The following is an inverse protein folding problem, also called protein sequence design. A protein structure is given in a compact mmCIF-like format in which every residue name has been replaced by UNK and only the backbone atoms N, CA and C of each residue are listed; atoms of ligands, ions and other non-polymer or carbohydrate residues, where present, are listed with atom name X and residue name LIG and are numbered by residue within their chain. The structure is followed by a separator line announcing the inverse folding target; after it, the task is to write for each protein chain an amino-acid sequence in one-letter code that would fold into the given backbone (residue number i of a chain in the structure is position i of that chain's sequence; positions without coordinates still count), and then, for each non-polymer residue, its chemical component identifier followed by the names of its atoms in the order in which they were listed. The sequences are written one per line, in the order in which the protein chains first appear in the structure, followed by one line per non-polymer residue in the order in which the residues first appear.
data_IF_088272360785
#
_entry.id   IF_088272360785
#
_cell.length_a   1.000
_cell.length_b   1.000
_cell.length_c   1.000
_cell.angle_alpha   90.00
_cell.angle_beta   90.00
_cell.angle_gamma   90.00
#
_symmetry.space_group_name_H-M   'P 1'
#
loop_
_entity.id
_entity.type
_entity.pdbx_description
1 polymer ?
#
# COMPACT_ATOMS: atom_id res chain seq x y z
N UNK A 1 46.89 36.01 -5.62
CA UNK A 1 46.44 35.08 -5.76
C UNK A 1 45.40 34.86 -4.15
N UNK A 2 43.97 34.99 -4.86
CA UNK A 2 43.12 34.24 -3.42
C UNK A 2 42.70 33.08 -3.68
N UNK A 3 42.95 31.86 -3.20
CA UNK A 3 42.46 30.97 -2.42
C UNK A 3 40.55 30.92 -2.66
N UNK A 4 40.04 30.94 -2.94
CA UNK A 4 38.47 30.84 -3.34
C UNK A 4 37.92 29.22 -2.24
N UNK A 5 37.72 29.57 -1.45
CA UNK A 5 37.36 28.78 -0.08
C UNK A 5 35.70 28.36 -1.10
N UNK A 6 35.17 27.48 -1.81
CA UNK A 6 34.15 26.74 -1.94
C UNK A 6 33.13 26.27 -0.93
N UNK A 7 32.43 26.97 0.21
CA UNK A 7 31.65 26.52 1.03
C UNK A 7 31.28 25.46 0.57
N UNK A 8 31.27 24.31 0.78
CA UNK A 8 30.41 22.73 0.74
C UNK A 8 28.84 23.47 1.70
N UNK A 9 28.29 24.05 0.89
CA UNK A 9 27.08 23.84 1.66
C UNK A 9 26.07 22.58 1.30
N UNK A 10 26.38 21.97 2.74
CA UNK A 10 25.63 20.56 2.69
C UNK A 10 24.24 20.49 2.69
N UNK A 11 23.24 19.94 1.96
CA UNK A 11 21.93 20.20 1.41
C UNK A 11 20.91 20.32 2.70
N UNK A 12 19.99 21.27 3.19
CA UNK A 12 19.31 21.25 4.03
C UNK A 12 18.54 20.47 3.92
N UNK A 13 18.31 19.81 5.00
CA UNK A 13 17.40 18.16 4.92
C UNK A 13 15.74 19.06 5.07
N UNK A 14 15.32 18.68 4.13
CA UNK A 14 13.70 19.33 3.79
C UNK A 14 13.23 18.93 5.03
N UNK A 15 12.12 20.11 5.42
CA UNK A 15 11.55 20.11 6.63
C UNK A 15 10.47 18.51 6.13
N UNK A 16 10.07 18.55 5.18
CA UNK A 16 9.14 17.24 5.23
C UNK A 16 9.82 15.69 5.38
N UNK A 17 11.33 15.85 5.43
CA UNK A 17 11.97 14.66 5.67
C UNK A 17 12.65 14.39 7.02
N UNK A 18 12.61 15.73 8.06
CA UNK A 18 12.27 15.14 9.12
C UNK A 18 11.03 15.16 10.48
N UNK A 19 9.97 15.35 9.40
CA UNK A 19 8.70 14.90 9.85
C UNK A 19 8.21 13.56 9.79
N UNK A 20 8.46 13.20 8.48
CA UNK A 20 8.16 11.39 8.30
C UNK A 20 9.07 10.49 9.22
N UNK A 21 10.60 10.42 9.11
CA UNK A 21 11.24 9.87 10.12
C UNK A 21 11.22 10.03 11.03
N UNK A 22 10.79 10.90 11.96
CA UNK A 22 10.36 10.96 13.41
C UNK A 22 9.11 10.59 14.14
N UNK A 23 8.15 10.86 13.17
CA UNK A 23 6.99 10.63 13.45
C UNK A 23 5.94 9.74 12.69
N UNK A 24 6.25 8.81 11.70
CA UNK A 24 5.76 7.68 11.41
C UNK A 24 6.16 6.59 12.16
N UNK A 25 7.05 6.58 13.02
CA UNK A 25 7.49 5.02 13.86
C UNK A 25 6.77 5.31 15.48
N UNK A 26 6.87 7.07 15.67
CA UNK A 26 5.65 7.47 16.72
C UNK A 26 4.59 7.01 17.17
N UNK A 27 3.61 7.56 15.52
CA UNK A 27 2.14 7.68 15.32
C UNK A 27 1.56 5.68 14.97
N UNK A 28 2.57 5.29 14.34
CA UNK A 28 1.99 3.91 14.05
C UNK A 28 1.42 3.30 15.42
N UNK A 29 2.31 3.28 16.68
CA UNK A 29 1.83 2.20 17.54
C UNK A 29 0.45 2.79 18.05
N UNK A 30 0.24 3.97 18.23
CA UNK A 30 -1.21 4.57 19.25
C UNK A 30 -2.24 4.31 18.15
N UNK A 31 -2.01 4.74 16.81
CA UNK A 31 -3.10 4.49 16.16
C UNK A 31 -3.04 2.87 15.82
N UNK A 32 -2.08 2.14 15.81
CA UNK A 32 -2.49 0.62 16.25
C UNK A 32 -3.34 -0.19 17.35
N UNK A 33 -3.15 0.86 18.55
CA UNK A 33 -3.94 0.64 19.76
C UNK A 33 -5.39 0.97 19.20
N UNK A 34 -6.46 2.46 18.77
CA UNK A 34 -7.28 2.81 18.20
C UNK A 34 -7.85 1.92 17.46
N UNK A 35 -7.14 1.23 16.67
CA UNK A 35 -7.96 0.23 15.50
C UNK A 35 -8.00 -1.35 16.99
N UNK A 36 -6.98 -1.78 17.22
CA UNK A 36 -7.48 -3.15 17.77
C UNK A 36 -8.35 -2.82 18.69
N UNK A 37 -8.55 -1.42 19.81
CA UNK A 37 -9.26 -1.30 20.93
C UNK A 37 -11.15 -0.93 20.21
N UNK A 38 -10.85 -0.47 18.83
CA UNK A 38 -12.51 -0.39 18.62
C UNK A 38 -12.84 -1.78 17.67
N UNK A 39 -11.74 -2.27 17.08
CA UNK A 39 -12.13 -3.97 16.40
C UNK A 39 -12.72 -4.76 17.66
N UNK A 40 -11.97 -4.40 19.43
CA UNK A 40 -12.32 -5.32 20.13
C UNK A 40 -13.71 -4.82 20.67
N UNK A 41 -14.32 -3.69 20.17
CA UNK A 41 -15.92 -3.07 21.13
C UNK A 41 -16.64 -3.51 19.48
N UNK A 42 -16.24 -3.31 18.85
CA UNK A 42 -16.85 -3.68 17.48
C UNK A 42 -17.40 -5.47 17.68
N UNK A 43 -16.33 -6.20 17.66
CA UNK A 43 -16.84 -7.41 18.05
C UNK A 43 -17.72 -8.00 19.61
N UNK A 44 -17.76 -7.06 20.15
CA UNK A 44 -17.97 -7.13 21.52
C UNK A 44 -17.21 -8.08 22.15
N UNK A 45 -16.26 -8.09 21.98
CA UNK A 45 -15.15 -8.99 22.58
C UNK A 45 -15.34 -8.75 24.59
N UNK A 46 -15.63 -7.32 24.90
CA UNK A 46 -15.40 -6.40 25.81
C UNK A 46 -16.57 -6.82 26.90
N UNK A 47 -17.53 -7.04 26.19
CA UNK A 47 -18.92 -7.53 26.74
C UNK A 47 -19.86 -7.42 26.11
N UNK A 48 -21.46 -7.01 26.39
CA UNK A 48 -22.49 -6.25 25.93
C UNK A 48 -22.67 -4.83 25.31
N UNK A 49 -22.24 -4.30 23.97
CA UNK A 49 -22.54 -2.91 23.41
C UNK A 49 -23.69 -3.26 23.05
N UNK A 50 -24.21 -1.79 22.80
CA UNK A 50 -25.57 -1.60 22.32
C UNK A 50 -25.07 -1.64 20.57
N UNK A 51 -25.68 -1.47 19.81
CA UNK A 51 -25.93 -1.65 18.20
C UNK A 51 -25.02 -0.41 18.11
N UNK A 52 -25.44 0.73 18.52
CA UNK A 52 -25.00 2.48 17.90
C UNK A 52 -23.46 2.17 18.05
N UNK A 53 -22.90 1.81 19.63
CA UNK A 53 -21.53 1.85 19.92
C UNK A 53 -21.11 0.61 19.40
N UNK A 54 -21.19 -0.25 18.48
CA UNK A 54 -20.88 -1.40 17.52
C UNK A 54 -20.81 -0.85 16.59
N UNK A 55 -21.45 0.32 15.96
CA UNK A 55 -21.65 0.98 15.13
C UNK A 55 -19.98 2.05 14.77
N UNK A 56 -20.40 2.85 15.76
CA UNK A 56 -19.14 3.95 15.94
C UNK A 56 -17.63 2.97 16.38
N UNK A 57 -17.91 2.03 16.93
CA UNK A 57 -16.35 1.60 16.97
C UNK A 57 -15.61 1.21 15.45
N UNK A 58 -16.68 -0.14 14.34
CA UNK A 58 -16.51 -0.09 13.63
C UNK A 58 -15.83 1.59 12.49
N UNK A 59 -16.75 2.25 12.63
CA UNK A 59 -16.47 3.83 11.70
C UNK A 59 -14.79 4.22 12.69
N UNK A 60 -14.78 4.05 13.79
CA UNK A 60 -13.24 4.46 14.26
C UNK A 60 -12.15 3.28 13.96
N UNK A 61 -12.52 1.92 14.03
CA UNK A 61 -11.58 1.20 13.37
C UNK A 61 -11.34 1.75 12.00
N UNK A 62 -12.20 1.93 11.06
CA UNK A 62 -11.68 2.21 9.97
C UNK A 62 -11.19 3.54 9.59
N UNK A 63 -11.71 4.40 10.24
CA UNK A 63 -10.64 5.73 10.34
C UNK A 63 -8.79 5.53 10.78
N UNK A 64 -9.20 4.77 11.64
CA UNK A 64 -7.86 4.36 12.26
C UNK A 64 -6.89 3.68 10.62
N UNK A 65 -7.57 3.02 10.46
CA UNK A 65 -6.83 1.75 9.16
C UNK A 65 -6.51 2.91 8.18
N UNK A 66 -7.66 3.77 7.81
CA UNK A 66 -7.04 4.94 6.70
C UNK A 66 -5.98 5.87 7.52
N UNK A 67 -5.91 6.66 8.28
CA UNK A 67 -4.73 6.72 9.34
C UNK A 67 -3.67 5.67 9.08
N UNK A 68 -3.48 4.64 9.31
CA UNK A 68 -2.16 3.70 8.94
C UNK A 68 -2.02 3.66 7.86
N UNK A 69 -2.91 3.56 6.94
CA UNK A 69 -2.13 3.69 5.30
C UNK A 69 -1.44 4.98 5.49
N UNK A 70 -2.04 6.24 5.75
CA UNK A 70 -1.46 7.31 5.38
C UNK A 70 -0.09 7.67 5.83
N UNK A 71 0.38 7.02 6.93
CA UNK A 71 1.55 7.09 7.24
C UNK A 71 2.29 5.90 6.41
N UNK A 72 2.09 4.72 6.21
CA UNK A 72 2.48 3.75 5.30
C UNK A 72 2.78 4.47 4.01
N UNK A 73 2.26 5.13 3.38
CA UNK A 73 2.47 6.36 2.59
C UNK A 73 3.41 7.21 2.44
N UNK A 74 3.20 7.86 3.46
CA UNK A 74 4.34 8.98 3.80
C UNK A 74 5.87 8.14 4.52
N UNK A 75 5.82 7.05 5.43
CA UNK A 75 6.93 6.36 4.78
C UNK A 75 7.83 6.25 3.10
N UNK A 76 6.95 5.73 2.84
CA UNK A 76 7.38 5.02 1.05
C UNK A 76 7.76 6.44 0.50
N UNK A 77 6.95 7.54 0.89
CA UNK A 77 7.32 9.03 -0.21
C UNK A 77 8.80 9.31 0.43
N UNK A 78 9.15 9.03 1.42
CA UNK A 78 10.23 9.69 2.10
C UNK A 78 11.57 8.67 1.73
N UNK A 79 11.63 7.35 1.32
CA UNK A 79 12.12 6.41 0.82
C UNK A 79 12.76 7.20 -0.39
N UNK A 80 11.54 7.11 -1.32
CA UNK A 80 12.07 7.71 -3.03
C UNK A 80 12.63 8.92 -2.97
N UNK A 81 12.55 10.24 -1.69
CA UNK A 81 13.14 10.79 -2.11
C UNK A 81 14.30 11.28 -1.42
N UNK A 82 15.26 10.19 -0.58
CA UNK A 82 16.32 9.94 -0.70
C UNK A 82 17.07 10.21 -1.50
N UNK A 83 18.38 10.70 -1.69
CA UNK A 83 19.47 10.77 -2.71
C UNK A 83 20.27 9.58 -2.46
N UNK A 84 20.12 9.05 -3.82
CA UNK A 84 20.78 7.30 -3.95
C UNK A 84 19.74 5.96 -3.75
N UNK A 85 18.45 6.50 -3.82
CA UNK A 85 17.50 6.03 -3.68
C UNK A 85 17.52 4.90 -5.10
N UNK A 86 18.04 3.41 -4.89
CA UNK A 86 18.29 2.74 -6.42
C UNK A 86 17.36 1.90 -6.10
N UNK A 87 16.53 1.21 -6.58
CA UNK A 87 15.96 -0.22 -7.11
C UNK A 87 16.67 -1.24 -7.48
N UNK A 88 16.81 -2.45 -6.84
CA UNK A 88 17.35 -3.32 -7.00
C UNK A 88 16.86 -3.90 -8.50
N UNK A 89 17.70 -4.08 -9.39
CA UNK A 89 17.40 -4.32 -11.19
C UNK A 89 17.43 -5.51 -10.84
N UNK A 90 15.78 -6.58 -11.24
CA UNK A 90 16.04 -7.73 -11.11
C UNK A 90 14.47 -7.74 -12.40
N UNK A 91 15.01 -9.24 -13.09
CA UNK A 91 13.24 -9.37 -13.87
C UNK A 91 12.43 -9.63 -13.20
N UNK A 92 11.16 -9.25 -12.81
CA UNK A 92 10.19 -9.72 -12.65
C UNK A 92 9.19 -9.97 -13.18
N UNK A 93 8.64 -10.84 -13.28
CA UNK A 93 7.25 -11.43 -13.60
C UNK A 93 5.79 -10.87 -12.93
N UNK A 94 5.38 -9.71 -13.83
CA UNK A 94 3.80 -9.33 -13.45
C UNK A 94 3.19 -10.45 -13.03
N UNK A 95 3.17 -10.92 -14.06
CA UNK A 95 1.81 -12.12 -13.61
C UNK A 95 1.82 -13.28 -12.19
N UNK A 96 3.08 -13.12 -11.91
CA UNK A 96 3.50 -13.92 -10.84
C UNK A 96 3.42 -13.25 -9.94
N UNK A 97 3.81 -11.67 -9.71
CA UNK A 97 3.51 -10.58 -8.51
C UNK A 97 1.96 -10.15 -8.78
N UNK A 98 1.23 -10.40 -9.61
CA UNK A 98 -0.34 -9.99 -9.44
C UNK A 98 -0.93 -11.03 -9.00
N UNK A 99 -0.51 -12.46 -9.35
CA UNK A 99 -0.84 -13.79 -8.57
C UNK A 99 -0.97 -13.72 -7.03
N UNK A 100 0.58 -13.41 -6.31
CA UNK A 100 0.73 -13.11 -5.37
C UNK A 100 0.17 -12.28 -4.39
N UNK A 101 -0.05 -11.05 -5.00
CA UNK A 101 -1.12 -10.22 -4.27
C UNK A 101 -2.10 -10.64 -4.30
N UNK A 102 -2.59 -11.04 -5.15
CA UNK A 102 -4.40 -11.51 -5.02
C UNK A 102 -4.58 -12.40 -3.93
N UNK A 103 -3.43 -13.25 -3.86
CA UNK A 103 -3.53 -14.69 -2.81
C UNK A 103 -3.27 -14.13 -1.38
N UNK A 104 -2.55 -13.49 -1.10
CA UNK A 104 -2.44 -12.43 -0.08
C UNK A 104 -3.34 -11.98 0.27
N UNK A 105 -4.40 -11.42 -0.65
CA UNK A 105 -5.60 -10.46 -0.44
C UNK A 105 -6.43 -11.07 -0.91
N UNK A 106 -6.50 -12.13 -0.76
CA UNK A 106 -8.04 -13.01 -0.82
C UNK A 106 -8.85 -13.44 0.44
N UNK A 107 -8.50 -13.56 1.52
CA UNK A 107 -9.25 -13.33 2.69
C UNK A 107 -10.07 -12.25 2.58
N UNK A 108 -9.22 -10.83 2.43
CA UNK A 108 -9.86 -10.09 2.52
C UNK A 108 -10.80 -9.29 1.45
N UNK A 109 -10.98 -10.34 0.16
CA UNK A 109 -11.88 -10.36 -1.15
C UNK A 109 -13.46 -10.98 -0.66
N UNK A 110 -12.75 -11.89 0.06
CA UNK A 110 -13.98 -12.94 0.27
C UNK A 110 -15.09 -12.09 1.82
N UNK A 111 -14.30 -11.35 2.56
CA UNK A 111 -14.97 -10.99 3.44
C UNK A 111 -15.89 -9.63 3.02
N UNK A 112 -15.25 -9.46 1.61
CA UNK A 112 -16.13 -8.03 1.16
C UNK A 112 -16.76 -8.68 0.12
N UNK A 113 -17.05 -9.78 -0.32
CA UNK A 113 -17.60 -10.63 -1.60
C UNK A 113 -16.96 -10.19 -2.88
N UNK A 114 -15.79 -9.55 -3.04
CA UNK A 114 -15.37 -9.33 -3.40
C UNK A 114 -14.71 -10.30 -4.80
N UNK A 115 -15.08 -10.85 -5.94
CA UNK A 115 -13.92 -11.57 -6.71
C UNK A 115 -12.72 -11.07 -7.60
N UNK A 116 -11.59 -11.82 -6.95
CA UNK A 116 -10.51 -11.57 -7.61
C UNK A 116 -10.17 -12.20 -8.77
N UNK A 117 -9.87 -11.46 -10.03
CA UNK A 117 -9.25 -12.21 -10.91
C UNK A 117 -7.91 -11.66 -11.83
N UNK A 118 -7.26 -12.60 -11.98
CA UNK A 118 -5.87 -12.24 -12.68
C UNK A 118 -5.75 -13.27 -13.91
N UNK A 119 -5.48 -11.94 -15.06
CA UNK A 119 -4.88 -11.73 -16.46
C UNK A 119 -3.90 -12.23 -16.68
N UNK A 120 -3.38 -12.94 -17.54
CA UNK A 120 -2.09 -12.86 -18.07
C UNK A 120 -1.13 -14.00 -17.96
N UNK A 121 -0.50 -14.26 -18.81
CA UNK A 121 0.35 -15.37 -19.12
C UNK A 121 1.52 -15.42 -18.25
N UNK A 122 2.23 -16.43 -17.19
CA UNK A 122 3.80 -16.27 -16.69
C UNK A 122 4.71 -15.89 -18.00
N UNK A 123 5.59 -15.15 -17.88
CA UNK A 123 6.90 -15.32 -18.24
C UNK A 123 6.59 -14.05 -19.56
N UNK A 124 5.38 -13.58 -19.90
CA UNK A 124 4.88 -12.86 -21.27
C UNK A 124 5.56 -11.08 -21.30
N UNK A 125 5.12 -10.84 -19.55
CA UNK A 125 5.61 -9.51 -19.08
C UNK A 125 6.52 -9.47 -18.00
N UNK A 126 7.27 -9.50 -18.29
CA UNK A 126 9.17 -9.41 -18.15
C UNK A 126 9.31 -7.88 -17.07
N UNK A 127 9.18 -7.15 -16.04
CA UNK A 127 9.76 -5.74 -15.42
C UNK A 127 11.04 -5.68 -15.12
N UNK A 128 11.91 -4.77 -15.44
CA UNK A 128 13.38 -4.80 -14.64
C UNK A 128 13.14 -3.52 -13.58
N UNK A 129 12.86 -4.35 -12.39
CA UNK A 129 12.12 -3.66 -11.49
C UNK A 129 13.04 -4.66 -9.86
N UNK A 130 12.34 -3.70 -8.56
CA UNK A 130 12.51 -4.86 -7.75
C UNK A 130 11.07 -5.30 -7.24
N UNK A 131 11.42 -7.18 -6.70
CA UNK A 131 9.80 -7.35 -6.89
C UNK A 131 8.98 -7.06 -5.59
N UNK A 132 10.21 -6.58 -4.22
CA UNK A 132 8.74 -6.44 -3.17
C UNK A 132 8.15 -5.02 -3.37
N UNK A 133 8.55 -3.96 -4.24
CA UNK A 133 8.21 -2.62 -4.63
C UNK A 133 7.09 -3.17 -5.64
N UNK A 134 6.93 -3.82 -6.41
CA UNK A 134 6.07 -4.15 -7.11
C UNK A 134 4.76 -4.67 -6.55
N UNK A 135 4.91 -6.04 -5.30
CA UNK A 135 4.26 -6.59 -4.52
C UNK A 135 3.27 -5.39 -3.90
N UNK A 136 4.11 -4.29 -3.18
CA UNK A 136 3.67 -3.81 -2.48
C UNK A 136 2.85 -2.50 -3.02
N UNK A 137 3.04 -2.26 -4.57
CA UNK A 137 1.91 -1.50 -5.08
C UNK A 137 0.50 -1.72 -5.62
N UNK A 138 1.33 -3.42 -6.17
CA UNK A 138 -0.17 -4.37 -6.63
C UNK A 138 -1.16 -4.32 -4.70
N UNK A 139 -0.79 -4.67 -4.01
CA UNK A 139 -1.20 -5.00 -2.34
C UNK A 139 -1.99 -3.82 -2.14
N UNK A 140 -1.15 -2.59 -2.40
CA UNK A 140 -2.27 -1.24 -2.41
C UNK A 140 -3.53 -0.64 -3.27
N UNK A 141 -2.95 -1.15 -4.44
CA UNK A 141 -3.68 -0.82 -5.56
C UNK A 141 -4.69 -1.68 -5.29
N UNK A 142 -4.83 -3.41 -5.37
CA UNK A 142 -5.54 -4.24 -5.04
C UNK A 142 -6.54 -4.33 -3.83
N UNK A 143 -5.73 -3.44 -2.76
CA UNK A 143 -6.92 -3.42 -1.45
C UNK A 143 -7.49 -2.31 -1.71
N UNK A 144 -7.41 -1.00 -2.15
CA UNK A 144 -8.22 -0.06 -2.39
C UNK A 144 -9.21 -0.53 -3.58
N UNK A 145 -9.23 -1.13 -4.90
CA UNK A 145 -9.97 -1.80 -5.50
C UNK A 145 -11.06 -2.01 -4.40
N UNK A 146 -10.81 -3.61 -3.81
CA UNK A 146 -11.44 -4.44 -2.79
C UNK A 146 -11.99 -3.30 -1.73
N UNK A 147 -11.64 -1.99 -1.09
CA UNK A 147 -12.61 -1.58 -0.17
C UNK A 147 -13.36 -0.28 -0.83
N UNK A 148 -13.38 -0.13 -1.78
CA UNK A 148 -14.03 1.03 -2.68
C UNK A 148 -14.83 0.17 -3.83
N UNK A 149 -15.16 -1.26 -3.87
CA UNK A 149 -16.04 -1.45 -5.41
C UNK A 149 -17.25 -1.95 -4.27
N UNK A 150 -18.50 -2.30 -4.70
CA UNK A 150 -19.53 -2.47 -4.16
C UNK A 150 -19.72 -3.97 -3.91
N UNK A 151 -20.34 -4.60 -2.75
CA UNK A 151 -20.13 -5.95 -2.87
C UNK A 151 -20.97 -7.08 -3.68
N UNK A 152 -20.65 -8.29 -3.94
CA UNK A 152 -20.30 -8.73 -5.47
C UNK A 152 -19.49 -8.60 -6.48
N UNK A 153 -18.83 -7.34 -6.44
CA UNK A 153 -18.16 -7.01 -7.97
C UNK A 153 -17.08 -7.58 -7.60
N UNK A 154 -16.36 -7.41 -9.07
CA UNK A 154 -14.94 -7.85 -9.48
C UNK A 154 -13.53 -7.34 -9.88
N UNK A 155 -12.86 -7.37 -9.06
CA UNK A 155 -11.47 -6.66 -9.96
C UNK A 155 -10.62 -7.63 -10.12
N UNK A 156 -10.54 -7.08 -11.73
CA UNK A 156 -9.35 -7.34 -12.69
C UNK A 156 -7.97 -7.03 -12.45
N UNK A 157 -6.59 -7.83 -12.43
CA UNK A 157 -5.64 -7.62 -12.68
C UNK A 157 -4.79 -8.15 -13.91
N UNK A 158 -4.77 -7.36 -14.55
CA UNK A 158 -4.11 -7.78 -16.12
C UNK A 158 -2.67 -7.53 -16.05
N UNK A 159 -1.95 -8.00 -16.76
CA UNK A 159 -0.32 -8.35 -17.35
C UNK A 159 -0.10 -8.47 -18.10
N UNK A 160 0.43 -7.61 -18.89
CA UNK A 160 0.64 -7.41 -20.55
C UNK A 160 2.08 -7.25 -20.96
N UNK A 161 2.49 -7.54 -22.48
CA UNK A 161 3.59 -6.69 -23.10
C UNK A 161 2.61 -5.84 -23.90
N UNK A 162 3.43 -4.50 -23.59
CA UNK A 162 3.25 -4.01 -24.69
C UNK A 162 4.31 -3.39 -26.15
N UNK A 163 4.22 -4.41 -26.47
CA UNK A 163 5.41 -3.71 -27.84
C UNK A 163 6.55 -4.76 -27.08
N UNK A 164 7.59 -4.41 -27.66
CA UNK A 164 9.05 -5.17 -27.35
C UNK A 164 10.03 -4.52 -25.80
N UNK A 165 9.20 -3.38 -25.55
CA UNK A 165 9.85 -2.44 -24.36
C UNK A 165 9.35 -2.03 -22.98
N UNK A 166 7.71 -2.45 -23.35
CA UNK A 166 7.25 -2.20 -22.23
C UNK A 166 5.81 -3.31 -21.87
N UNK A 167 5.66 -3.31 -20.89
CA UNK A 167 5.05 -4.48 -19.87
C UNK A 167 4.26 -2.81 -19.11
N UNK A 168 2.88 -3.68 -19.41
CA UNK A 168 1.76 -3.24 -18.31
C UNK A 168 1.12 -4.15 -16.95
N UNK A 169 1.02 -3.56 -15.86
CA UNK A 169 0.09 -4.32 -14.91
C UNK A 169 -1.16 -2.88 -15.12
N UNK A 170 -2.27 -3.83 -15.19
CA UNK A 170 -3.58 -2.89 -14.84
C UNK A 170 -4.34 -3.20 -13.77
N UNK A 171 -4.74 -2.65 -12.84
CA UNK A 171 -6.04 -3.36 -11.92
C UNK A 171 -7.49 -2.18 -12.44
N UNK A 172 -8.66 -3.24 -12.41
CA UNK A 172 -9.68 -2.44 -12.52
C UNK A 172 -10.73 -3.31 -12.02
N UNK A 173 -11.38 -1.83 -11.14
CA UNK A 173 -12.75 -2.21 -10.38
C UNK A 173 -13.61 -1.73 -10.77
N UNK A 174 -14.93 -2.18 -10.35
CA UNK A 174 -16.16 -1.54 -11.01
C UNK A 174 -16.87 -1.04 -9.63
N UNK A 175 -15.78 0.20 -9.11
CA UNK A 175 -16.50 0.89 -7.99
C UNK A 175 -16.88 2.24 -8.85
#
# INVERSE_FOLDING_TARGET
EPVSAAEDLAPEASPTRLVGTALTPVLRQPVARIIANAETMRARLAGPLRDEYSEYAGTIASAGQHLAAMLDDLADLEVVETPGFGTAREPVDLADAASRAAGILGVRAQHRDTVLVVEGERGTAIATAEFRRVLQILINLIGNAIAYSPAGSRVTISAIAEGDRRVAITVADEG
#
